data_IF_736643486952
#
_entry.id   IF_736643486952
#
_cell.length_a   1.000
_cell.length_b   1.000
_cell.length_c   1.000
_cell.angle_alpha   90.00
_cell.angle_beta   90.00
_cell.angle_gamma   90.00
#
_symmetry.space_group_name_H-M   'P 1'
#
loop_
_entity.id
_entity.type
_entity.pdbx_description
1 polymer ?
#
# COMPACT_ATOMS: atom_id res chain seq x y z
N UNK A 1 -10.53 9.16 13.22
CA UNK A 1 -10.20 8.21 12.25
C UNK A 1 -8.68 7.75 11.97
N UNK A 2 -7.96 7.13 12.57
CA UNK A 2 -6.55 6.81 11.94
C UNK A 2 -6.38 6.76 10.84
N UNK A 3 -5.11 6.95 10.07
CA UNK A 3 -4.74 6.58 8.68
C UNK A 3 -3.44 6.38 8.61
N UNK A 4 -3.04 4.84 8.24
CA UNK A 4 -1.57 4.89 8.09
C UNK A 4 -1.02 4.61 6.76
N UNK A 5 0.04 4.87 6.58
CA UNK A 5 0.69 4.29 5.65
C UNK A 5 2.04 3.49 5.60
N UNK A 6 1.56 2.30 5.17
CA UNK A 6 2.62 1.24 5.70
C UNK A 6 3.34 0.23 4.09
N UNK A 7 4.51 0.28 4.56
CA UNK A 7 5.16 -0.30 3.47
C UNK A 7 4.89 -1.80 3.83
N UNK A 8 4.58 -2.52 2.99
CA UNK A 8 4.24 -3.69 3.30
C UNK A 8 5.67 -4.76 2.96
N UNK A 9 6.60 -3.96 2.41
CA UNK A 9 7.76 -4.99 2.45
C UNK A 9 8.00 -6.20 1.30
N UNK A 10 9.10 -6.77 2.72
CA UNK A 10 8.94 -8.17 1.55
C UNK A 10 7.95 -9.15 2.64
N UNK A 11 7.75 -9.79 1.53
CA UNK A 11 6.36 -10.94 1.69
C UNK A 11 6.74 -12.00 2.80
N UNK A 12 8.25 -12.23 2.71
CA UNK A 12 8.84 -12.85 3.59
C UNK A 12 9.08 -12.53 5.23
N UNK A 13 8.44 -11.35 5.56
CA UNK A 13 8.24 -10.81 6.77
C UNK A 13 6.56 -12.11 7.11
N UNK A 14 5.94 -12.25 6.89
CA UNK A 14 5.15 -13.12 7.50
C UNK A 14 5.55 -14.48 8.18
N UNK A 15 7.07 -15.02 7.64
CA UNK A 15 7.33 -16.37 7.96
C UNK A 15 8.93 -16.11 8.51
N UNK A 16 9.74 -15.11 8.31
CA UNK A 16 11.07 -14.95 8.94
C UNK A 16 11.09 -14.05 9.74
N UNK A 17 11.11 -14.50 11.28
CA UNK A 17 11.04 -13.66 12.34
C UNK A 17 12.59 -13.06 12.53
N UNK A 18 13.09 -13.08 11.72
CA UNK A 18 14.54 -12.52 11.72
C UNK A 18 14.73 -11.27 11.24
N UNK A 19 13.83 -11.09 10.36
CA UNK A 19 12.90 -9.63 9.68
C UNK A 19 12.43 -8.55 10.90
N UNK A 20 13.32 -7.79 10.63
CA UNK A 20 13.04 -6.62 12.01
C UNK A 20 11.56 -6.11 11.59
N UNK A 21 11.19 -6.21 10.55
CA UNK A 21 9.78 -5.51 10.25
C UNK A 21 8.77 -6.73 10.99
N UNK A 22 9.11 -7.85 11.29
CA UNK A 22 8.11 -8.91 11.52
C UNK A 22 7.90 -8.48 12.84
N UNK A 23 8.83 -7.73 13.42
CA UNK A 23 8.80 -7.23 15.52
C UNK A 23 8.03 -5.72 15.31
N UNK A 24 8.07 -5.07 14.79
CA UNK A 24 7.28 -4.10 14.18
C UNK A 24 5.83 -4.22 13.93
N UNK A 25 5.55 -5.08 12.71
CA UNK A 25 3.83 -5.26 12.41
C UNK A 25 3.36 -5.90 13.73
N UNK A 26 4.05 -6.74 14.29
CA UNK A 26 3.21 -8.33 15.65
C UNK A 26 3.36 -6.97 16.50
N UNK A 27 4.22 -5.61 17.12
CA UNK A 27 4.28 -4.93 17.87
C UNK A 27 3.13 -4.07 17.92
N UNK A 28 3.27 -3.48 16.88
CA UNK A 28 2.86 -1.89 16.65
C UNK A 28 1.44 -1.77 15.96
N UNK A 29 0.83 -2.91 15.16
CA UNK A 29 -0.35 -3.33 14.71
C UNK A 29 -1.34 -2.83 15.40
N UNK A 30 -1.34 -4.05 16.17
CA UNK A 30 -2.37 -4.47 16.80
C UNK A 30 -2.57 -3.24 18.24
N UNK A 31 -1.45 -2.46 18.53
CA UNK A 31 -1.58 -1.27 19.55
C UNK A 31 -2.17 0.38 18.16
N UNK A 32 -1.69 0.03 17.59
CA UNK A 32 -2.58 1.03 16.74
C UNK A 32 -3.66 1.15 16.19
N UNK A 33 -4.11 0.05 15.76
CA UNK A 33 -5.59 -0.38 15.28
C UNK A 33 -6.28 -0.96 15.87
N UNK A 34 -6.14 -1.35 17.34
CA UNK A 34 -7.24 -1.69 18.42
C UNK A 34 -7.39 0.05 19.45
N UNK A 35 -6.78 0.73 19.39
CA UNK A 35 -7.03 1.92 19.88
C UNK A 35 -7.87 1.91 20.93
N UNK A 36 -9.08 2.95 21.35
CA UNK A 36 -9.99 2.73 22.55
C UNK A 36 -11.21 2.15 22.20
N UNK A 37 -11.64 1.70 20.59
CA UNK A 37 -12.34 0.95 19.86
C UNK A 37 -11.82 0.66 18.78
N UNK A 38 -11.63 -0.95 18.64
CA UNK A 38 -11.39 -1.33 17.35
C UNK A 38 -12.14 -1.43 16.38
N UNK A 39 -11.98 -0.91 14.96
CA UNK A 39 -12.54 -0.47 13.68
C UNK A 39 -13.55 -1.50 12.91
N UNK A 40 -14.68 -1.44 12.78
CA UNK A 40 -15.43 -2.28 12.50
C UNK A 40 -15.27 -3.13 10.95
N UNK A 41 -14.21 -1.81 10.46
CA UNK A 41 -13.67 -2.53 8.71
C UNK A 41 -12.32 -1.68 8.56
N UNK A 42 -11.61 -2.23 7.67
CA UNK A 42 -10.24 -1.51 7.28
C UNK A 42 -10.91 -1.11 5.63
N UNK A 43 -10.26 0.07 5.37
CA UNK A 43 -10.29 0.31 4.09
C UNK A 43 -8.55 0.51 3.76
N UNK A 44 -7.98 -0.27 2.99
CA UNK A 44 -6.76 -0.54 2.29
C UNK A 44 -6.68 -0.22 1.02
N UNK A 45 -5.40 0.71 0.99
CA UNK A 45 -5.28 0.96 -0.30
C UNK A 45 -4.31 0.06 -1.26
N UNK A 46 -4.04 -0.17 -1.79
CA UNK A 46 -2.65 -1.59 -2.33
C UNK A 46 -1.63 -0.92 -3.73
N UNK A 47 -0.78 -1.22 -3.26
CA UNK A 47 0.30 -1.17 -4.12
C UNK A 47 0.33 -2.10 -5.59
N UNK A 48 -0.29 -3.18 -5.42
CA UNK A 48 -0.10 -4.03 -5.73
C UNK A 48 -1.82 -4.76 -6.70
N UNK A 49 -2.94 -3.39 -6.56
CA UNK A 49 -3.98 -3.66 -7.73
C UNK A 49 -3.68 -2.07 -8.15
N UNK A 50 -3.04 -2.17 -9.39
CA UNK A 50 -3.47 -0.88 -10.09
C UNK A 50 -4.77 -0.69 -11.28
N UNK A 51 -5.36 -0.21 -11.97
CA UNK A 51 -5.98 0.37 -12.65
C UNK A 51 -6.28 1.91 -13.42
N UNK A 52 -6.45 1.68 -14.83
CA UNK A 52 -6.83 2.95 -15.28
C UNK A 52 -7.96 3.94 -14.91
N UNK A 53 -8.81 3.62 -14.22
CA UNK A 53 -9.88 4.50 -13.20
C UNK A 53 -9.86 3.79 -11.76
N UNK A 54 -10.27 4.71 -10.76
CA UNK A 54 -10.60 4.66 -9.51
C UNK A 54 -11.23 3.04 -9.04
N UNK A 55 -11.20 2.19 -8.38
CA UNK A 55 -12.17 0.44 -8.66
C UNK A 55 -12.10 0.31 -6.94
N UNK A 56 -13.22 0.06 -6.89
CA UNK A 56 -13.30 -0.91 -5.29
C UNK A 56 -13.89 -2.11 -5.38
N UNK A 57 -13.56 -2.72 -4.36
CA UNK A 57 -13.55 -4.40 -4.16
C UNK A 57 -14.89 -4.63 -3.51
N UNK A 58 -15.81 -5.02 -3.90
CA UNK A 58 -17.23 -5.11 -3.38
C UNK A 58 -17.40 -6.19 -3.18
N UNK A 59 -16.58 -7.28 -2.54
CA UNK A 59 -16.50 -8.60 -2.08
C UNK A 59 -18.11 -9.35 -1.00
N UNK A 60 -18.80 -9.67 -1.59
CA UNK A 60 -19.98 -10.75 -0.36
C UNK A 60 -19.42 -11.48 0.06
N UNK A 61 -18.95 -11.91 1.42
CA UNK A 61 -18.53 -13.07 1.89
C UNK A 61 -16.81 -13.20 2.32
N UNK A 62 -16.24 -14.13 1.67
CA UNK A 62 -14.43 -13.86 2.01
C UNK A 62 -14.05 -13.56 0.86
N UNK A 63 -13.31 -12.56 1.33
CA UNK A 63 -11.77 -12.69 0.19
C UNK A 63 -11.08 -13.85 -0.22
N UNK A 64 -10.31 -14.32 -1.58
CA UNK A 64 -9.62 -14.98 -1.71
C UNK A 64 -7.81 -14.25 -1.47
N UNK A 65 -7.18 -14.90 -1.07
CA UNK A 65 -5.64 -14.53 -1.15
C UNK A 65 -5.18 -15.19 -2.58
N UNK A 66 -4.63 -13.82 -2.94
CA UNK A 66 -4.05 -13.61 -3.78
C UNK A 66 -2.29 -13.77 -3.79
N UNK A 67 -1.40 -14.76 -4.31
CA UNK A 67 -0.21 -15.28 -4.29
C UNK A 67 0.80 -13.98 -5.66
N UNK A 68 0.43 -12.91 -5.66
CA UNK A 68 1.23 -12.39 -6.55
C UNK A 68 2.90 -11.92 -6.05
N UNK A 69 3.60 -13.47 -5.60
CA UNK A 69 4.60 -13.54 -5.46
C UNK A 69 5.59 -14.48 -5.93
N UNK A 70 7.28 -14.27 -6.25
CA UNK A 70 7.90 -15.38 -6.54
C UNK A 70 8.76 -15.44 -5.94
N UNK A 71 9.54 -16.89 -6.22
CA UNK A 71 11.04 -17.02 -5.59
C UNK A 71 11.29 -17.23 -4.29
N UNK A 72 10.05 -17.50 -3.68
CA UNK A 72 9.65 -17.40 -2.06
C UNK A 72 9.66 -19.01 -1.39
N UNK A 73 9.77 -19.56 -0.63
CA UNK A 73 9.68 -20.79 0.44
C UNK A 73 8.51 -21.66 0.14
N UNK A 74 8.02 -22.74 -0.37
CA UNK A 74 6.43 -23.40 -0.45
C UNK A 74 5.48 -22.87 0.69
N UNK A 75 6.13 -22.99 2.14
CA UNK A 75 5.27 -22.45 2.76
C UNK A 75 4.50 -21.44 2.89
N UNK A 76 5.11 -20.14 1.80
CA UNK A 76 4.28 -19.02 1.82
C UNK A 76 3.24 -19.09 1.31
N UNK A 77 3.38 -19.68 -0.16
CA UNK A 77 2.03 -20.17 -1.00
C UNK A 77 1.49 -20.77 -0.50
N UNK A 78 1.60 -21.44 0.81
CA UNK A 78 0.31 -22.04 1.63
C UNK A 78 -0.18 -21.41 2.56
N UNK A 79 0.12 -19.67 3.23
CA UNK A 79 -0.59 -18.52 3.80
C UNK A 79 -2.04 -18.47 2.66
N UNK A 80 -3.26 -18.18 4.10
CA UNK A 80 -4.19 -17.75 3.33
C UNK A 80 -4.89 -16.75 4.57
N UNK A 81 -5.32 -15.72 3.88
CA UNK A 81 -5.75 -14.70 4.79
C UNK A 81 -7.41 -14.41 4.21
N UNK A 82 -8.14 -15.32 4.99
CA UNK A 82 -9.46 -15.20 4.77
C UNK A 82 -10.70 -14.27 5.57
N UNK A 83 -10.41 -12.95 5.07
CA UNK A 83 -10.90 -11.71 5.25
C UNK A 83 -12.14 -11.39 4.83
N UNK A 84 -13.59 -10.98 5.97
CA UNK A 84 -14.63 -11.04 5.16
C UNK A 84 -14.45 -9.73 4.69
N UNK A 85 -15.52 -9.57 3.27
CA UNK A 85 -15.41 -8.68 2.69
C UNK A 85 -16.75 -7.55 3.22
N UNK A 86 -16.63 -6.23 2.86
CA UNK A 86 -17.09 -5.08 3.67
C UNK A 86 -17.84 -4.47 2.16
N UNK A 87 -18.63 -4.81 1.59
CA UNK A 87 -19.13 -4.48 0.69
C UNK A 87 -19.85 -3.33 1.13
N UNK A 88 -20.66 -2.32 1.95
CA UNK A 88 -21.30 -0.87 2.19
C UNK A 88 -20.15 -0.36 2.52
N UNK A 89 -18.84 -0.40 3.01
CA UNK A 89 -17.28 -0.09 3.41
C UNK A 89 -17.04 0.57 1.27
N UNK A 90 -16.68 -0.35 0.95
CA UNK A 90 -16.76 -0.28 -0.31
C UNK A 90 -17.77 0.72 -1.03
N UNK A 91 -19.18 0.35 -1.11
CA UNK A 91 -20.01 1.08 -1.90
C UNK A 91 -19.78 3.01 -1.56
N UNK A 92 -19.97 2.82 -0.15
CA UNK A 92 -19.37 4.34 0.08
C UNK A 92 -18.25 4.69 0.36
N UNK A 93 -17.19 3.87 -0.55
CA UNK A 93 -15.68 4.58 -0.50
C UNK A 93 -15.67 5.36 -2.04
N UNK A 94 -16.73 4.35 -2.77
CA UNK A 94 -17.56 4.82 -4.24
C UNK A 94 -18.14 6.14 -4.55
N UNK A 95 -19.17 6.12 -3.48
CA UNK A 95 -19.62 7.58 -3.52
C UNK A 95 -19.52 8.90 -2.77
N UNK A 96 -18.23 8.24 -2.07
CA UNK A 96 -17.41 9.70 -1.64
C UNK A 96 -16.41 9.79 -2.75
N UNK A 97 -15.84 8.85 -3.64
CA UNK A 97 -15.04 9.38 -4.86
C UNK A 97 -15.64 9.84 -5.86
N UNK A 98 -16.59 9.12 -6.57
CA UNK A 98 -17.76 10.16 -7.36
C UNK A 98 -17.99 11.48 -6.77
N UNK A 99 -18.66 11.46 -5.19
CA UNK A 99 -18.73 13.23 -5.28
C UNK A 99 -17.56 14.09 -5.10
N UNK A 100 -16.71 13.54 -4.90
CA UNK A 100 -15.25 14.53 -5.08
C UNK A 100 -15.04 14.31 -6.13
N UNK A 101 -15.44 14.17 -7.35
CA UNK A 101 -15.21 14.27 -9.18
C UNK A 101 -13.64 13.77 -9.57
N UNK A 102 -13.82 12.96 -8.97
CA UNK A 102 -12.45 11.43 -9.40
C UNK A 102 -13.13 10.46 -10.64
N UNK A 103 -14.47 11.21 -10.90
CA UNK A 103 -14.91 10.49 -12.35
C UNK A 103 -15.32 8.70 -11.59
N UNK A 104 -16.41 7.96 -12.70
CA UNK A 104 -16.93 6.93 -12.06
C UNK A 104 -15.80 6.65 -11.85
N UNK A 105 -16.47 5.40 -10.57
CA UNK A 105 -15.69 4.52 -9.84
C UNK A 105 -16.09 2.73 -10.20
N UNK A 106 -15.20 2.09 -10.84
CA UNK A 106 -15.23 0.94 -11.22
C UNK A 106 -15.91 -0.14 -9.67
N UNK A 107 -16.59 -1.38 -9.84
CA UNK A 107 -16.75 -2.08 -9.34
C UNK A 107 -15.94 -3.89 -9.16
N UNK A 108 -15.37 -4.18 -8.51
CA UNK A 108 -14.82 -5.27 -8.95
C UNK A 108 -15.78 -6.25 -7.53
N UNK A 109 -16.01 -7.49 -8.41
CA UNK A 109 -16.77 -8.45 -7.41
C UNK A 109 -16.14 -9.47 -7.30
N UNK A 110 -15.37 -9.91 -7.18
CA UNK A 110 -14.39 -11.24 -6.64
C UNK A 110 -12.75 -11.20 -6.94
N UNK A 111 -12.10 -10.16 -6.43
CA UNK A 111 -11.09 -10.04 -6.65
C UNK A 111 -10.31 -10.40 -5.11
N UNK A 112 -9.57 -10.77 -5.46
CA UNK A 112 -8.46 -11.36 -3.73
C UNK A 112 -7.85 -9.89 -3.23
N UNK A 113 -7.51 -10.60 -2.02
CA UNK A 113 -5.88 -9.60 -1.70
C UNK A 113 -5.02 -10.07 -1.96
N UNK A 114 -4.26 -8.97 -2.61
CA UNK A 114 -2.65 -9.01 -2.76
C UNK A 114 -2.04 -9.49 -1.53
N UNK A 115 -0.64 -9.05 -1.62
CA UNK A 115 0.16 -9.50 -0.43
C UNK A 115 0.49 -8.31 0.19
N UNK A 116 0.28 -6.89 -0.62
CA UNK A 116 0.50 -5.63 0.10
C UNK A 116 -0.77 -5.44 1.05
N UNK A 117 -2.01 -5.72 0.91
CA UNK A 117 -2.72 -5.89 1.37
C UNK A 117 -2.99 -7.10 2.79
N UNK A 118 -2.57 -8.24 2.73
CA UNK A 118 -2.52 -9.48 3.48
C UNK A 118 -1.27 -9.45 4.58
N UNK A 119 -0.44 -9.15 3.40
CA UNK A 119 0.69 -9.31 4.86
C UNK A 119 0.75 -8.52 5.91
N UNK A 120 0.52 -7.24 5.65
CA UNK A 120 0.71 -6.18 6.96
C UNK A 120 -0.16 -7.34 7.75
N UNK A 121 -1.82 -6.78 7.48
CA UNK A 121 -3.01 -7.51 8.29
C UNK A 121 -2.65 -8.77 8.97
N UNK A 122 -1.80 -9.79 8.46
CA UNK A 122 -1.99 -11.26 8.93
C UNK A 122 -0.88 -11.40 10.34
N UNK A 123 -0.11 -10.06 10.11
CA UNK A 123 0.54 -10.26 11.31
C UNK A 123 0.05 -9.39 12.80
N UNK A 124 -1.20 -9.09 12.43
CA UNK A 124 -2.27 -8.32 13.62
C UNK A 124 -2.98 -9.50 14.01
N UNK A 125 -3.12 -9.46 15.55
CA UNK A 125 -3.65 -10.68 16.17
C UNK A 125 -4.85 -10.56 15.89
N UNK A 126 -5.96 -9.51 15.36
CA UNK A 126 -6.83 -9.53 15.22
C UNK A 126 -7.77 -9.44 13.96
N UNK A 127 -8.85 -10.14 13.99
CA UNK A 127 -9.36 -11.28 12.88
C UNK A 127 -10.27 -10.56 11.48
N UNK A 128 -10.12 -8.82 11.20
CA UNK A 128 -11.08 -8.78 10.33
C UNK A 128 -10.15 -7.45 9.66
N UNK A 129 -10.29 -7.67 8.37
CA UNK A 129 -9.55 -6.61 6.88
C UNK A 129 -10.95 -6.62 5.50
N UNK A 130 -11.01 -5.55 5.40
CA UNK A 130 -11.04 -5.38 4.22
C UNK A 130 -10.19 -4.27 2.59
N UNK A 131 -9.96 -4.19 1.64
CA UNK A 131 -9.48 -3.63 0.46
C UNK A 131 -10.08 -2.06 0.11
N UNK A 132 -9.28 -1.57 -0.41
CA UNK A 132 -9.39 -0.50 -1.36
C UNK A 132 -8.37 -0.21 -2.66
N UNK A 133 -8.90 0.45 -3.52
CA UNK A 133 -7.33 1.08 -4.20
C UNK A 133 -8.24 2.38 -4.46
N UNK A 134 -6.75 3.15 -4.60
CA UNK A 134 -7.10 4.19 -5.23
C UNK A 134 -5.22 4.86 -6.68
N UNK A 135 -5.92 4.71 -7.66
CA UNK A 135 -4.87 5.91 -8.45
C UNK A 135 -5.41 6.98 -8.79
N UNK A 136 -4.83 8.21 -8.78
CA UNK A 136 -5.00 9.75 -8.43
C UNK A 136 -4.05 9.78 -10.01
N UNK A 137 -4.91 9.98 -11.40
CA UNK A 137 -4.56 10.28 -12.02
C UNK A 137 -5.09 11.50 -12.29
N UNK A 138 -4.57 12.85 -11.73
CA UNK A 138 -4.94 14.36 -12.30
C UNK A 138 -4.38 14.42 -13.72
N UNK A 139 -5.50 14.75 -14.71
CA UNK A 139 -5.08 15.37 -16.54
C UNK A 139 -5.17 16.91 -16.20
N UNK A 140 -4.45 17.45 -16.73
CA UNK A 140 -4.20 18.87 -16.81
C UNK A 140 -2.62 18.22 -17.75
N UNK A 141 -3.01 18.81 -19.63
CA UNK A 141 -2.18 19.01 -20.50
C UNK A 141 -1.04 20.05 -20.12
N UNK A 142 0.46 19.13 -20.15
CA UNK A 142 1.35 20.22 -19.66
C UNK A 142 1.98 19.93 -21.71
N UNK A 143 1.51 21.04 -22.75
CA UNK A 143 2.40 21.12 -23.49
C UNK A 143 3.57 21.88 -22.38
N UNK A 144 4.67 21.25 -23.35
CA UNK A 144 6.04 20.84 -23.15
C UNK A 144 6.63 22.44 -23.05
N UNK A 145 6.34 23.45 -23.33
CA UNK A 145 6.84 24.91 -23.53
C UNK A 145 6.94 25.96 -22.33
N UNK A 146 5.64 25.46 -21.38
CA UNK A 146 6.13 26.76 -20.22
C UNK A 146 5.49 25.77 -18.78
N UNK A 147 6.60 25.03 -18.50
CA UNK A 147 6.44 25.10 -17.40
C UNK A 147 6.98 26.12 -16.26
N UNK A 148 5.77 26.12 -15.36
CA UNK A 148 6.61 27.56 -14.38
C UNK A 148 7.27 26.34 -13.57
N UNK A 149 8.61 27.81 -12.96
CA UNK A 149 9.69 27.57 -11.92
C UNK A 149 9.14 27.06 -10.54
N UNK A 150 8.34 27.07 -10.18
CA UNK A 150 7.86 26.37 -8.87
C UNK A 150 6.76 25.94 -8.39
N UNK A 151 6.31 24.94 -7.47
CA UNK A 151 5.18 24.03 -7.48
C UNK A 151 4.50 24.83 -6.09
N UNK A 152 3.23 24.91 -5.47
CA UNK A 152 2.94 25.21 -4.76
C UNK A 152 3.02 24.64 -3.26
N UNK A 153 3.78 24.42 -2.34
CA UNK A 153 4.48 23.82 -1.47
C UNK A 153 2.93 23.92 -0.33
N UNK A 154 2.01 22.82 -0.14
CA UNK A 154 1.13 22.32 0.91
C UNK A 154 2.00 21.39 2.28
N UNK A 155 2.83 21.82 2.30
CA UNK A 155 2.75 21.62 3.98
C UNK A 155 3.76 22.65 4.69
N UNK A 156 3.14 23.36 5.62
CA UNK A 156 3.81 24.32 7.08
C UNK A 156 4.22 22.91 8.10
N UNK A 157 5.48 22.93 8.20
CA UNK A 157 5.81 21.32 9.39
C UNK A 157 5.33 22.63 10.56
N UNK A 158 4.87 22.04 11.71
CA UNK A 158 5.27 22.55 13.14
C UNK A 158 6.11 23.10 13.61
N UNK A 159 6.33 23.63 14.42
CA UNK A 159 7.29 24.67 15.12
C UNK A 159 7.60 24.22 16.13
N UNK A 160 7.64 22.80 16.24
CA UNK A 160 7.89 22.38 17.73
C UNK A 160 9.35 21.61 17.31
N UNK A 161 10.60 21.62 17.18
CA UNK A 161 11.90 20.87 17.16
C UNK A 161 11.66 19.39 17.88
N UNK A 162 11.91 18.27 17.53
CA UNK A 162 12.32 16.97 18.50
C UNK A 162 13.52 16.67 17.75
N UNK A 163 14.30 15.65 18.28
CA UNK A 163 16.08 15.39 18.29
C UNK A 163 15.88 14.21 17.23
N UNK A 164 16.51 14.55 15.79
CA UNK A 164 16.90 13.99 14.79
C UNK A 164 17.80 12.58 15.21
N UNK A 165 17.52 11.71 14.37
CA UNK A 165 17.75 10.04 13.83
C UNK A 165 17.57 9.78 12.70
N UNK A 166 18.34 10.67 11.37
CA UNK A 166 18.12 10.36 10.21
C UNK A 166 19.44 9.85 9.99
N UNK A 167 19.61 8.64 8.91
CA UNK A 167 20.76 7.97 8.79
C UNK A 167 20.16 8.83 7.12
N UNK A 168 21.20 9.00 6.18
CA UNK A 168 20.81 9.39 4.55
C UNK A 168 21.49 7.82 4.11
N UNK A 169 20.69 7.30 3.46
CA UNK A 169 20.94 6.56 1.91
C UNK A 169 21.34 7.27 0.86
N UNK A 170 22.45 7.20 0.44
CA UNK A 170 23.05 7.96 -0.42
C UNK A 170 23.06 7.24 -1.59
N UNK A 171 22.54 7.44 -2.99
CA UNK A 171 21.89 7.02 -3.96
C UNK A 171 24.06 7.02 -4.57
N UNK A 172 24.05 5.86 -5.06
CA UNK A 172 24.86 5.63 -6.07
C UNK A 172 24.94 4.75 -7.45
N UNK A 173 24.12 5.68 -8.40
CA UNK A 173 24.06 5.41 -9.51
C UNK A 173 24.80 5.60 -10.89
N UNK A 174 25.95 5.25 -11.45
CA UNK A 174 26.47 5.29 -12.67
C UNK A 174 27.25 4.24 -13.05
N UNK A 175 28.03 3.79 -14.17
CA UNK A 175 27.09 3.66 -15.45
C UNK A 175 28.20 2.68 -16.02
N UNK A 176 27.69 1.77 -16.64
CA UNK A 176 28.46 0.86 -17.58
C UNK A 176 29.25 1.29 -18.85
N UNK A 177 30.51 1.60 -18.99
CA UNK A 177 30.83 1.40 -20.35
C UNK A 177 32.38 0.85 -20.35
N UNK A 178 32.07 -0.35 -21.19
CA UNK A 178 33.45 -1.06 -21.80
C UNK A 178 34.34 0.18 -23.02
N UNK A 179 35.27 0.10 -22.75
CA UNK A 179 36.39 -0.04 -23.99
C UNK A 179 36.83 -1.53 -24.63
N UNK A 180 37.12 -1.40 -25.85
CA UNK A 180 37.44 -3.10 -26.28
C UNK A 180 39.20 -1.94 -26.63
N UNK A 181 40.18 -2.98 -26.82
CA UNK A 181 41.02 -2.71 -27.72
C UNK A 181 42.13 -1.62 -27.18
N UNK A 182 43.40 -2.47 -27.21
CA UNK A 182 44.44 -3.00 -27.95
C UNK A 182 45.95 -3.16 -27.07
N UNK A 183 46.72 -3.93 -27.98
CA UNK A 183 48.12 -4.60 -27.35
C UNK A 183 48.99 -3.83 -26.39
N UNK A 184 49.73 -4.68 -25.80
CA UNK A 184 50.92 -5.20 -25.91
C UNK A 184 51.32 -6.51 -24.88
#
# INVERSE_FOLDING_TARGET
>A
MDTFFLSHGSPAICIDERIPAHGFFKSWLPAAVAGAQAPHAVLVVSAHWETDTPAVNVVRGTNDTIHDLQGLPSEMYKLRYPAPGAPDLAMRTKELLEGAGFGPVSEEHGRGLDHGAWVPLMLDSCAHASLLNQRTYAPSVMDSTHAPTRWPVWWDPPTTPRPSLFYPFSRQAKSLSSPLLSSR
#
